data_IF_418706192112
#
_entry.id   IF_418706192112
#
_cell.length_a   1.000
_cell.length_b   1.000
_cell.length_c   1.000
_cell.angle_alpha   90.00
_cell.angle_beta   90.00
_cell.angle_gamma   90.00
#
_symmetry.space_group_name_H-M   'P 1'
#
loop_
_entity.id
_entity.type
_entity.pdbx_description
1 polymer ?
#
# COMPACT_ATOMS: atom_id res chain seq x y z
N UNK A 1 35.04 16.68 1.12
CA UNK A 1 35.01 17.88 -0.01
C UNK A 1 33.85 18.45 -0.25
N UNK A 2 33.63 19.90 0.09
CA UNK A 2 32.79 20.62 0.05
C UNK A 2 32.19 20.40 -1.30
N UNK A 3 31.01 19.51 -1.83
CA UNK A 3 30.28 19.50 -2.93
C UNK A 3 29.90 20.59 -3.60
N UNK A 4 30.61 21.52 -4.74
CA UNK A 4 30.25 23.00 -5.19
C UNK A 4 28.19 23.16 -5.53
N UNK A 5 27.90 24.08 -5.37
CA UNK A 5 26.26 24.22 -5.16
C UNK A 5 26.20 24.02 -6.69
N UNK A 6 25.15 23.05 -6.67
CA UNK A 6 25.48 22.68 -7.98
C UNK A 6 24.16 23.89 -8.52
N UNK A 7 24.78 24.42 -9.30
CA UNK A 7 23.65 25.54 -9.77
C UNK A 7 21.89 24.66 -10.60
N UNK A 8 21.38 25.62 -10.32
CA UNK A 8 19.88 25.06 -10.71
C UNK A 8 19.70 24.61 -11.70
N UNK A 9 18.74 24.06 -12.39
CA UNK A 9 19.05 23.48 -13.51
C UNK A 9 18.06 24.44 -14.90
N UNK A 10 17.35 25.38 -14.10
CA UNK A 10 16.80 26.33 -14.93
C UNK A 10 18.20 27.37 -15.15
N UNK A 11 19.10 27.92 -14.50
CA UNK A 11 19.84 28.68 -14.33
C UNK A 11 20.98 28.33 -15.74
N UNK A 12 21.45 27.26 -15.51
CA UNK A 12 22.29 26.44 -16.53
C UNK A 12 21.18 26.40 -18.19
N UNK A 13 19.97 26.19 -17.99
CA UNK A 13 19.52 26.55 -19.49
C UNK A 13 19.38 27.74 -19.45
N UNK A 14 19.14 28.91 -19.05
CA UNK A 14 19.27 30.16 -19.09
C UNK A 14 20.55 30.41 -19.96
N UNK A 15 21.61 29.98 -18.97
CA UNK A 15 22.85 30.42 -19.82
C UNK A 15 23.24 29.17 -21.46
N UNK A 16 22.76 28.11 -21.43
CA UNK A 16 22.83 27.57 -22.15
C UNK A 16 22.01 28.14 -23.67
N UNK A 17 20.84 28.64 -23.33
CA UNK A 17 20.70 29.62 -24.48
C UNK A 17 20.86 29.99 -25.52
N UNK A 18 21.54 31.54 -24.11
CA UNK A 18 22.07 32.93 -24.38
C UNK A 18 23.05 32.59 -25.67
N UNK A 19 24.19 31.30 -24.94
CA UNK A 19 25.52 30.97 -25.76
C UNK A 19 25.12 30.41 -26.97
N UNK A 20 23.72 29.98 -27.08
CA UNK A 20 23.15 29.34 -28.41
C UNK A 20 22.58 30.26 -29.03
N UNK A 21 22.06 31.41 -28.92
CA UNK A 21 21.51 32.57 -29.29
C UNK A 21 22.61 33.66 -29.48
N UNK A 22 23.94 33.34 -29.49
CA UNK A 22 25.28 34.04 -29.36
C UNK A 22 25.18 35.43 -28.58
N UNK A 23 24.31 35.43 -27.99
CA UNK A 23 23.86 36.54 -26.75
C UNK A 23 25.75 36.57 -25.80
N UNK A 24 25.84 35.44 -25.36
CA UNK A 24 27.00 35.87 -24.66
C UNK A 24 28.03 34.31 -25.04
N UNK A 25 29.65 34.37 -24.54
CA UNK A 25 30.15 33.52 -24.81
C UNK A 25 30.16 32.00 -24.10
N UNK A 26 30.75 30.96 -23.97
CA UNK A 26 31.15 29.97 -22.96
C UNK A 26 32.07 30.33 -22.13
N UNK A 27 33.29 31.50 -22.46
CA UNK A 27 33.73 31.81 -21.21
C UNK A 27 33.00 32.92 -20.33
N UNK A 28 32.49 33.89 -20.84
CA UNK A 28 31.37 34.91 -20.37
C UNK A 28 30.55 33.74 -19.34
N UNK A 29 29.33 32.72 -19.85
CA UNK A 29 28.86 31.99 -19.17
C UNK A 29 29.57 31.76 -18.13
N UNK A 30 30.77 30.90 -17.96
CA UNK A 30 31.39 30.24 -17.14
C UNK A 30 31.94 31.18 -15.88
N UNK A 31 32.53 32.22 -16.04
CA UNK A 31 32.73 33.30 -15.22
C UNK A 31 31.70 33.72 -14.62
N UNK A 32 30.30 34.16 -15.12
CA UNK A 32 29.08 34.39 -14.35
C UNK A 32 29.08 33.14 -13.46
N UNK A 33 28.81 32.58 -14.13
CA UNK A 33 28.39 30.93 -13.39
C UNK A 33 29.26 30.37 -12.25
N UNK A 34 30.44 31.13 -12.19
CA UNK A 34 31.55 30.46 -11.14
C UNK A 34 32.18 28.92 -11.60
N UNK A 35 31.92 28.60 -13.02
CA UNK A 35 32.64 27.09 -12.83
C UNK A 35 33.70 27.17 -14.05
N UNK A 36 34.06 26.05 -14.29
CA UNK A 36 34.98 25.79 -15.92
C UNK A 36 34.21 26.01 -16.93
N UNK A 37 35.20 26.31 -17.97
CA UNK A 37 34.58 26.04 -19.12
C UNK A 37 34.20 24.97 -20.19
N UNK A 38 35.16 24.01 -19.68
CA UNK A 38 34.37 22.61 -19.73
C UNK A 38 33.04 22.02 -19.17
N UNK A 39 33.00 22.91 -18.19
CA UNK A 39 31.53 22.20 -17.50
C UNK A 39 30.06 22.78 -18.16
N UNK A 40 30.45 24.29 -18.75
CA UNK A 40 29.54 24.58 -19.46
C UNK A 40 29.63 24.00 -21.16
N UNK A 41 30.92 23.51 -21.77
CA UNK A 41 30.92 22.57 -22.64
C UNK A 41 30.43 21.73 -23.05
N UNK A 42 30.01 20.88 -21.57
CA UNK A 42 29.32 19.76 -21.06
C UNK A 42 28.67 20.05 -21.14
N UNK A 43 27.87 21.03 -20.45
CA UNK A 43 25.92 21.65 -20.72
C UNK A 43 25.52 22.04 -21.84
N UNK A 44 25.86 22.25 -22.75
CA UNK A 44 25.53 22.52 -24.18
C UNK A 44 25.60 21.53 -24.87
N UNK A 45 26.74 20.82 -24.85
CA UNK A 45 26.35 19.35 -25.59
C UNK A 45 25.71 18.44 -25.07
N UNK A 46 24.96 18.39 -23.59
CA UNK A 46 24.16 17.57 -23.10
C UNK A 46 22.29 18.25 -23.79
N UNK A 47 22.52 19.49 -23.93
CA UNK A 47 21.36 20.32 -24.24
C UNK A 47 20.84 19.81 -25.53
N UNK A 48 22.06 19.95 -26.84
CA UNK A 48 21.55 19.46 -28.03
C UNK A 48 21.36 18.01 -28.13
N UNK A 49 22.57 17.06 -27.56
CA UNK A 49 21.52 15.52 -27.72
C UNK A 49 20.70 15.38 -27.00
N UNK A 50 19.71 15.81 -25.68
CA UNK A 50 18.74 15.87 -25.23
C UNK A 50 17.72 16.54 -26.21
N UNK A 51 17.77 17.73 -26.64
CA UNK A 51 17.17 18.48 -27.48
C UNK A 51 16.73 17.41 -28.91
N UNK A 52 18.04 17.23 -28.94
CA UNK A 52 17.53 16.22 -30.68
C UNK A 52 17.32 14.88 -30.17
N UNK A 53 17.47 14.37 -29.20
CA UNK A 53 16.61 13.19 -29.00
C UNK A 53 15.12 13.10 -28.73
N UNK A 54 14.36 14.46 -28.30
CA UNK A 54 13.04 14.84 -28.19
C UNK A 54 12.49 15.04 -28.82
N UNK A 55 13.44 15.57 -29.92
CA UNK A 55 12.62 15.69 -31.85
C UNK A 55 12.67 14.42 -32.37
N UNK A 56 13.41 13.32 -32.18
CA UNK A 56 13.48 12.35 -33.08
C UNK A 56 12.85 11.19 -32.27
N UNK A 57 12.34 11.55 -31.08
CA UNK A 57 11.07 10.68 -29.82
C UNK A 57 10.39 11.41 -30.17
N UNK A 58 9.30 11.33 -30.99
CA UNK A 58 7.65 11.18 -30.99
C UNK A 58 7.07 10.93 -29.24
N UNK A 59 6.56 11.00 -28.69
CA UNK A 59 6.13 11.02 -27.43
C UNK A 59 5.66 9.65 -27.10
N UNK A 60 6.09 8.26 -27.92
CA UNK A 60 5.07 7.38 -28.08
C UNK A 60 6.37 6.70 -27.36
N UNK A 61 7.20 6.39 -26.84
CA UNK A 61 8.30 5.60 -26.55
C UNK A 61 7.77 5.53 -24.70
N UNK A 62 7.48 6.90 -24.27
CA UNK A 62 7.13 6.39 -23.06
C UNK A 62 5.83 6.16 -22.99
N UNK A 63 4.91 6.14 -23.88
CA UNK A 63 3.63 6.06 -24.53
C UNK A 63 3.61 4.53 -24.39
N UNK A 64 4.37 3.56 -24.87
CA UNK A 64 4.08 2.33 -25.33
C UNK A 64 4.78 1.16 -23.88
N UNK A 65 6.06 1.61 -22.96
CA UNK A 65 5.97 0.63 -21.79
C UNK A 65 5.07 1.43 -21.03
N UNK A 66 4.24 2.53 -21.33
CA UNK A 66 3.46 3.25 -19.67
C UNK A 66 1.76 2.43 -20.17
N UNK A 67 1.46 2.60 -21.27
CA UNK A 67 0.61 1.88 -21.96
C UNK A 67 0.58 0.58 -21.29
N UNK A 68 1.88 -0.30 -21.77
CA UNK A 68 1.80 -1.93 -20.97
C UNK A 68 1.23 -1.86 -19.96
N UNK A 69 1.73 -1.17 -18.91
CA UNK A 69 1.65 -0.95 -17.43
C UNK A 69 0.05 -0.49 -17.10
N UNK A 70 0.07 0.13 -17.92
CA UNK A 70 -1.34 0.57 -17.63
C UNK A 70 -2.74 -0.48 -17.78
N UNK A 71 -2.49 -1.45 -19.41
CA UNK A 71 -2.80 -2.72 -19.41
C UNK A 71 -2.65 -3.54 -17.66
N UNK A 72 -1.49 -4.07 -17.93
CA UNK A 72 -1.43 -4.63 -16.78
C UNK A 72 -1.97 -4.58 -15.68
N UNK A 73 -1.91 -3.43 -14.81
CA UNK A 73 -2.36 -2.77 -13.36
C UNK A 73 -4.15 -3.02 -14.23
N UNK A 74 -4.69 -2.74 -15.58
CA UNK A 74 -6.28 -3.02 -15.39
C UNK A 74 -6.40 -4.49 -15.13
N UNK A 75 -5.56 -5.13 -15.89
CA UNK A 75 -5.48 -6.67 -15.92
C UNK A 75 -5.42 -7.89 -14.31
N UNK A 76 -4.93 -6.82 -13.59
CA UNK A 76 -4.35 -7.22 -12.35
C UNK A 76 -5.94 -6.57 -11.33
N UNK A 77 -6.14 -5.48 -11.45
CA UNK A 77 -7.08 -5.17 -10.69
C UNK A 77 -8.68 -5.80 -11.14
N UNK A 78 -8.45 -6.35 -12.49
CA UNK A 78 -10.07 -6.95 -12.96
C UNK A 78 -9.68 -8.89 -11.79
N UNK A 79 -8.51 -9.68 -12.17
CA UNK A 79 -8.16 -11.01 -11.59
C UNK A 79 -8.11 -10.44 -9.84
N UNK A 80 -8.04 -9.51 -9.36
CA UNK A 80 -8.01 -9.11 -7.98
C UNK A 80 -9.31 -9.34 -7.41
N UNK A 81 -10.58 -8.58 -7.71
CA UNK A 81 -12.04 -8.63 -8.13
C UNK A 81 -12.60 -9.69 -8.34
N UNK A 82 -12.03 -10.22 -9.06
CA UNK A 82 -12.83 -11.41 -9.25
C UNK A 82 -12.30 -12.55 -8.24
N UNK A 83 -11.19 -12.49 -7.48
CA UNK A 83 -10.54 -13.44 -6.97
C UNK A 83 -11.38 -13.47 -5.25
N UNK A 84 -11.73 -11.81 -4.99
CA UNK A 84 -12.66 -11.32 -4.07
C UNK A 84 -14.15 -11.23 -4.09
N UNK A 85 -14.66 -11.48 -5.23
CA UNK A 85 -15.95 -12.00 -4.92
C UNK A 85 -16.46 -14.02 -4.91
N UNK A 86 -15.00 -14.38 -6.28
CA UNK A 86 -15.26 -15.84 -5.51
C UNK A 86 -15.20 -16.26 -3.87
N UNK A 87 -14.22 -15.15 -2.99
CA UNK A 87 -13.95 -15.86 -1.36
C UNK A 87 -15.05 -14.90 -1.05
N UNK A 88 -15.99 -14.73 -1.52
CA UNK A 88 -17.49 -13.62 -0.85
C UNK A 88 -18.10 -14.39 -1.40
N UNK A 89 -18.72 -15.30 -2.12
CA UNK A 89 -19.50 -16.54 -2.23
C UNK A 89 -18.80 -17.48 -1.58
N UNK A 90 -18.22 -17.93 -1.28
CA UNK A 90 -17.52 -19.13 -0.70
C UNK A 90 -17.37 -19.16 1.01
N UNK A 91 -17.58 -17.95 1.49
CA UNK A 91 -18.12 -17.53 2.69
C UNK A 91 -19.77 -17.49 2.83
N UNK A 92 -20.03 -17.18 1.91
CA UNK A 92 -21.61 -17.24 2.10
C UNK A 92 -21.87 -17.93 2.08
N UNK A 93 -21.58 -19.61 1.03
CA UNK A 93 -21.86 -20.97 0.99
C UNK A 93 -21.64 -21.75 2.16
N UNK A 94 -20.71 -21.38 2.62
CA UNK A 94 -19.91 -21.86 3.77
C UNK A 94 -20.55 -21.53 5.36
N UNK A 95 -21.31 -20.45 5.47
CA UNK A 95 -22.49 -19.64 6.26
C UNK A 95 -23.87 -20.19 6.16
N UNK A 96 -24.24 -20.64 5.01
CA UNK A 96 -25.80 -21.35 4.46
C UNK A 96 -25.57 -23.21 4.67
N UNK A 97 -24.30 -23.52 4.63
CA UNK A 97 -24.16 -24.75 5.10
C UNK A 97 -23.87 -24.90 6.40
N UNK A 98 -23.55 -23.84 7.26
CA UNK A 98 -23.32 -24.10 8.82
C UNK A 98 -25.41 -23.38 9.09
N UNK A 99 -26.16 -24.27 9.80
CA UNK A 99 -27.18 -23.59 10.19
C UNK A 99 -26.32 -22.97 11.58
N UNK A 100 -26.63 -21.66 12.11
CA UNK A 100 -26.50 -21.88 13.63
C UNK A 100 -27.16 -22.47 14.43
N UNK A 101 -26.47 -23.17 15.70
CA UNK A 101 -27.60 -24.21 16.28
C UNK A 101 -28.17 -23.30 17.25
N UNK A 102 -29.57 -22.73 16.30
CA UNK A 102 -30.84 -22.36 17.13
C UNK A 102 -31.32 -22.86 17.74
N UNK A 103 -30.77 -24.22 18.54
CA UNK A 103 -31.55 -25.03 19.76
C UNK A 103 -31.08 -25.21 21.18
N UNK A 104 -30.02 -24.47 21.47
CA UNK A 104 -29.19 -24.51 22.64
C UNK A 104 -30.00 -23.20 23.43
N UNK A 105 -30.35 -22.34 22.67
CA UNK A 105 -30.93 -21.46 23.85
C UNK A 105 -32.29 -21.48 24.21
N UNK A 106 -33.26 -22.90 23.60
CA UNK A 106 -34.43 -22.68 23.63
C UNK A 106 -34.49 -23.51 25.20
N UNK A 107 -33.56 -24.39 25.50
CA UNK A 107 -33.68 -25.73 26.38
C UNK A 107 -34.00 -25.02 27.97
N UNK A 108 -32.93 -23.85 28.12
CA UNK A 108 -32.45 -22.88 29.67
C UNK A 108 -34.22 -22.40 29.20
N UNK A 109 -35.08 -21.98 28.64
CA UNK A 109 -36.56 -21.43 28.93
C UNK A 109 -37.30 -22.24 29.53
N UNK A 110 -37.40 -23.82 29.54
CA UNK A 110 -38.26 -24.81 29.41
C UNK A 110 -37.98 -25.76 30.74
N UNK A 111 -37.01 -25.03 31.26
CA UNK A 111 -37.24 -25.79 32.80
C UNK A 111 -37.70 -25.42 33.58
N UNK A 112 -39.22 -26.34 34.24
CA UNK A 112 -40.20 -26.08 35.29
C UNK A 112 -39.50 -25.39 36.48
N UNK A 113 -40.06 -24.43 37.19
CA UNK A 113 -39.97 -24.06 38.76
C UNK A 113 -40.32 -24.89 39.20
N UNK A 114 -39.37 -25.63 40.03
CA UNK A 114 -39.63 -26.15 40.68
C UNK A 114 -39.49 -25.76 42.42
N UNK A 115 -40.97 -25.13 42.56
CA UNK A 115 -41.68 -24.53 43.69
C UNK A 115 -41.82 -25.37 44.95
N UNK A 116 -40.78 -25.59 45.88
CA UNK A 116 -41.10 -25.82 47.14
C UNK A 116 -42.29 -27.14 47.47
N UNK A 117 -41.54 -27.79 48.43
CA UNK A 117 -42.40 -28.10 49.95
C UNK A 117 -41.43 -28.98 50.69
N UNK A 118 -41.27 -28.30 52.21
CA UNK A 118 -41.18 -28.29 52.97
C UNK A 118 -39.91 -29.78 53.89
N UNK A 119 -39.29 -28.85 54.57
CA UNK A 119 -38.17 -30.13 55.68
C UNK A 119 -39.06 -31.03 56.86
N UNK A 120 -38.64 -31.79 56.24
CA UNK A 120 -38.88 -33.01 57.70
C UNK A 120 -38.68 -32.41 58.96
N UNK A 121 -39.05 -33.03 60.06
CA UNK A 121 -38.83 -32.60 61.73
C UNK A 121 -37.53 -33.68 62.17
N UNK A 122 -36.36 -33.08 62.61
CA UNK A 122 -35.61 -33.77 63.56
C UNK A 122 -36.24 -34.37 64.85
N UNK A 123 -35.99 -35.83 64.71
CA UNK A 123 -36.59 -36.57 65.80
C UNK A 123 -34.83 -37.20 66.62
N UNK A 124 -34.43 -37.77 67.35
CA UNK A 124 -33.14 -37.35 68.34
C UNK A 124 -32.16 -38.45 67.98
N UNK A 125 -31.24 -38.46 67.77
CA UNK A 125 -30.28 -39.59 67.80
C UNK A 125 -29.75 -39.63 69.95
N UNK A 126 -29.70 -40.82 70.48
CA UNK A 126 -28.24 -41.15 70.18
C UNK A 126 -27.95 -42.65 70.39
N UNK A 127 -25.98 -42.92 70.56
CA UNK A 127 -25.35 -43.67 71.21
C UNK A 127 -25.09 -45.19 70.52
N UNK A 128 -23.69 -45.05 70.58
CA UNK A 128 -22.74 -45.90 70.74
C UNK A 128 -22.44 -47.07 69.24
N UNK A 129 -21.21 -46.74 69.00
CA UNK A 129 -20.11 -47.68 69.74
C UNK A 129 -20.15 -49.20 68.91
N UNK A 130 -18.12 -48.89 68.30
CA UNK A 130 -17.71 -50.27 67.62
C UNK A 130 -17.29 -50.15 66.38
N UNK A 131 -16.34 -49.90 66.44
CA UNK A 131 -14.97 -50.49 66.09
C UNK A 131 -14.26 -51.52 65.63
N UNK A 132 -13.16 -51.36 65.11
CA UNK A 132 -12.22 -52.63 63.74
C UNK A 132 -12.17 -52.07 62.78
N UNK A 133 -11.15 -51.21 62.01
CA UNK A 133 -9.94 -52.00 62.29
C UNK A 133 -9.93 -52.95 60.58
#
# INVERSE_FOLDING_TARGET
MPRPPALPAEEKVTLVLAILAGEMTAAQAARTAGVSDQAICNWKRRFITAGRLGLESAPDHSSHREQQLLAEVAELKSALGESYLQLKRLTEIARAACPRPVRAAQEQQNLPDAGRRRPAPRGPQPSGTGSYA
#
